data_IF_891025610525
#
_entry.id   IF_891025610525
#
_cell.length_a   1.000
_cell.length_b   1.000
_cell.length_c   1.000
_cell.angle_alpha   90.00
_cell.angle_beta   90.00
_cell.angle_gamma   90.00
#
_symmetry.space_group_name_H-M   'P 1'
#
loop_
_entity.id
_entity.type
_entity.pdbx_description
1 polymer ?
#
# COMPACT_ATOMS: atom_id res chain seq x y z
N UNK A 1 71.75 -29.12 -17.57
CA UNK A 1 71.90 -29.38 -19.39
C UNK A 1 71.15 -30.03 -19.48
N UNK A 2 69.36 -30.15 -19.23
CA UNK A 2 68.34 -30.72 -19.41
C UNK A 2 67.94 -30.32 -20.20
N UNK A 3 67.90 -29.07 -20.74
CA UNK A 3 66.53 -28.62 -21.92
C UNK A 3 66.64 -28.68 -23.08
N UNK A 4 68.26 -28.41 -23.45
CA UNK A 4 68.66 -29.23 -24.94
C UNK A 4 68.23 -30.01 -25.40
N UNK A 5 67.73 -31.39 -25.40
CA UNK A 5 68.03 -32.22 -26.09
C UNK A 5 65.95 -32.64 -25.88
N UNK A 6 65.08 -31.88 -25.76
CA UNK A 6 63.73 -31.35 -25.53
C UNK A 6 63.94 -30.49 -26.72
N UNK A 7 64.55 -29.48 -26.84
CA UNK A 7 64.57 -28.19 -28.04
C UNK A 7 65.26 -28.87 -29.42
N UNK A 8 66.61 -29.59 -29.06
CA UNK A 8 67.00 -30.26 -30.42
C UNK A 8 65.70 -31.30 -31.21
N UNK A 9 65.03 -32.09 -29.94
CA UNK A 9 63.98 -32.96 -31.20
C UNK A 9 62.66 -32.40 -31.06
N UNK A 10 62.29 -31.27 -30.70
CA UNK A 10 61.29 -30.29 -31.10
C UNK A 10 61.77 -29.73 -32.57
N UNK A 11 62.95 -29.48 -32.58
CA UNK A 11 63.36 -28.56 -34.04
C UNK A 11 63.66 -29.81 -35.01
N UNK A 12 64.22 -30.98 -34.73
CA UNK A 12 64.32 -31.80 -35.74
C UNK A 12 63.05 -32.84 -36.29
N UNK A 13 62.00 -32.44 -35.69
CA UNK A 13 60.62 -33.08 -35.59
C UNK A 13 59.85 -32.23 -36.19
N UNK A 14 60.24 -30.48 -35.89
CA UNK A 14 59.32 -29.85 -36.75
C UNK A 14 58.53 -29.59 -37.72
N UNK A 15 58.93 -30.10 -39.07
CA UNK A 15 58.54 -30.49 -40.08
C UNK A 15 57.34 -31.54 -40.44
N UNK A 16 57.40 -32.12 -38.97
CA UNK A 16 56.08 -33.50 -38.49
C UNK A 16 55.53 -33.02 -37.76
N UNK A 17 55.48 -31.70 -37.24
CA UNK A 17 54.88 -30.70 -36.31
C UNK A 17 54.15 -30.07 -37.37
N UNK A 18 54.35 -29.26 -37.96
CA UNK A 18 53.62 -27.94 -38.93
C UNK A 18 53.38 -28.86 -40.44
N UNK A 19 53.27 -29.74 -40.59
CA UNK A 19 53.01 -30.48 -41.65
C UNK A 19 51.31 -30.11 -42.19
N UNK A 20 50.24 -29.64 -41.54
CA UNK A 20 49.28 -29.58 -41.53
C UNK A 20 48.75 -28.32 -40.90
N UNK A 21 48.21 -27.51 -42.31
CA UNK A 21 47.74 -26.24 -41.97
C UNK A 21 46.31 -25.97 -41.58
N UNK A 22 45.43 -25.42 -40.86
CA UNK A 22 44.34 -25.80 -40.85
C UNK A 22 43.62 -25.14 -41.71
N UNK A 23 42.40 -26.01 -41.84
CA UNK A 23 41.48 -25.09 -43.28
C UNK A 23 40.85 -23.67 -42.60
N UNK A 24 41.26 -22.84 -43.67
CA UNK A 24 40.61 -21.62 -43.41
C UNK A 24 39.16 -21.68 -42.91
N UNK A 25 38.25 -22.45 -42.49
CA UNK A 25 37.65 -22.34 -41.99
C UNK A 25 37.36 -23.06 -40.58
N UNK A 26 38.75 -23.26 -40.09
CA UNK A 26 38.77 -23.42 -38.72
C UNK A 26 38.31 -22.36 -37.40
N UNK A 27 38.77 -21.52 -38.11
CA UNK A 27 38.18 -20.18 -37.19
C UNK A 27 36.50 -19.83 -36.89
N UNK A 28 36.23 -19.77 -38.34
CA UNK A 28 35.14 -19.88 -38.79
C UNK A 28 33.96 -20.66 -37.69
N UNK A 29 34.70 -21.84 -37.64
CA UNK A 29 34.01 -22.99 -37.12
C UNK A 29 34.11 -22.81 -35.55
N UNK A 30 35.10 -22.33 -34.66
CA UNK A 30 35.35 -21.84 -33.61
C UNK A 30 34.00 -20.89 -33.46
N UNK A 31 34.30 -19.38 -34.33
CA UNK A 31 34.20 -18.69 -33.93
C UNK A 31 32.12 -19.02 -34.10
N UNK A 32 31.65 -19.54 -34.91
CA UNK A 32 30.03 -19.97 -35.02
C UNK A 32 30.09 -20.94 -33.54
N UNK A 33 30.78 -21.89 -32.90
CA UNK A 33 31.15 -22.88 -31.55
C UNK A 33 31.00 -21.95 -30.40
N UNK A 34 31.56 -20.77 -30.42
CA UNK A 34 31.27 -19.31 -29.52
C UNK A 34 29.80 -19.34 -29.22
N UNK A 35 28.75 -19.41 -27.60
CA UNK A 35 27.79 -19.09 -27.47
C UNK A 35 27.51 -17.51 -27.45
N UNK A 36 27.27 -17.33 -28.74
CA UNK A 36 26.53 -15.71 -29.15
C UNK A 36 25.73 -15.22 -27.66
N UNK A 37 27.11 -14.02 -27.07
CA UNK A 37 26.07 -13.21 -25.95
C UNK A 37 25.10 -12.53 -26.40
N UNK A 38 23.67 -13.32 -25.87
CA UNK A 38 22.16 -12.80 -26.79
C UNK A 38 22.18 -11.23 -25.52
N UNK A 39 22.79 -10.42 -26.18
CA UNK A 39 22.42 -9.28 -25.98
C UNK A 39 20.78 -8.80 -26.55
N UNK A 40 19.69 -9.39 -25.61
CA UNK A 40 18.52 -9.00 -26.45
C UNK A 40 17.70 -9.65 -25.03
N UNK A 41 17.69 -8.85 -23.84
CA UNK A 41 16.75 -9.54 -23.15
C UNK A 41 15.82 -8.30 -22.29
N UNK A 42 16.72 -7.10 -22.02
CA UNK A 42 16.67 -5.80 -21.14
C UNK A 42 15.49 -5.09 -22.18
N UNK A 43 15.50 -5.18 -23.70
CA UNK A 43 14.77 -3.59 -24.13
C UNK A 43 13.51 -4.19 -23.75
N UNK A 44 12.46 -5.12 -23.90
CA UNK A 44 11.49 -5.73 -23.94
C UNK A 44 10.38 -5.33 -23.01
N UNK A 45 10.93 -4.99 -21.61
CA UNK A 45 10.45 -5.20 -20.59
C UNK A 45 9.94 -4.23 -20.45
N UNK A 46 10.56 -3.13 -20.42
CA UNK A 46 10.00 -1.58 -20.54
C UNK A 46 9.06 -1.35 -21.19
N UNK A 47 8.94 -2.23 -22.87
CA UNK A 47 8.06 -1.75 -23.71
C UNK A 47 6.25 -2.65 -22.77
N UNK A 48 6.96 -3.46 -22.09
CA UNK A 48 5.98 -3.99 -21.83
C UNK A 48 4.87 -3.31 -20.73
N UNK A 49 5.84 -2.23 -20.04
CA UNK A 49 5.49 -1.97 -18.64
C UNK A 49 4.70 -0.73 -18.68
N UNK A 50 5.40 -0.17 -20.11
CA UNK A 50 4.80 1.17 -20.77
C UNK A 50 3.46 0.67 -20.95
N UNK A 51 3.20 -0.49 -21.84
CA UNK A 51 1.81 -0.75 -22.30
C UNK A 51 0.43 -0.86 -21.05
N UNK A 52 1.23 -1.99 -19.90
CA UNK A 52 0.50 -2.31 -19.00
C UNK A 52 0.04 -0.95 -18.46
N UNK A 53 1.19 0.58 -18.13
CA UNK A 53 0.95 1.57 -17.75
C UNK A 53 -0.47 2.41 -18.60
N UNK A 54 -0.46 2.17 -19.96
CA UNK A 54 -1.26 2.41 -20.26
C UNK A 54 -2.73 2.04 -19.83
N UNK A 55 -2.81 0.72 -20.05
CA UNK A 55 -4.06 -0.43 -20.02
C UNK A 55 -4.48 0.09 -18.20
N UNK A 56 -3.55 0.68 -17.57
CA UNK A 56 -4.22 0.37 -16.28
C UNK A 56 -4.55 1.78 -15.96
N UNK A 57 -4.03 3.11 -16.96
CA UNK A 57 -4.44 4.36 -16.97
C UNK A 57 -5.57 4.51 -17.36
N UNK A 58 -5.94 3.56 -18.71
CA UNK A 58 -7.20 3.68 -19.64
C UNK A 58 -8.15 3.26 -18.84
N UNK A 59 -8.03 2.07 -18.28
CA UNK A 59 -9.00 1.58 -17.22
C UNK A 59 -9.70 2.17 -15.57
N UNK A 60 -8.54 3.02 -15.54
CA UNK A 60 -8.69 4.21 -13.97
C UNK A 60 -9.65 5.00 -14.54
N UNK A 61 -9.35 6.11 -15.76
CA UNK A 61 -9.96 6.84 -16.80
C UNK A 61 -11.50 6.46 -16.88
N UNK A 62 -11.34 5.68 -17.79
CA UNK A 62 -12.55 4.60 -17.61
C UNK A 62 -13.50 3.96 -16.81
N UNK A 63 -13.13 3.72 -15.63
CA UNK A 63 -13.52 3.22 -14.26
C UNK A 63 -14.29 4.66 -13.75
N UNK A 64 -13.06 5.64 -13.83
CA UNK A 64 -13.50 7.06 -13.13
C UNK A 64 -15.01 7.39 -14.07
N UNK A 65 -15.01 7.61 -15.10
CA UNK A 65 -15.88 8.13 -15.70
C UNK A 65 -17.30 7.11 -15.94
N UNK A 66 -16.97 5.72 -16.01
CA UNK A 66 -18.15 5.19 -15.50
C UNK A 66 -18.49 5.16 -14.06
N UNK A 67 -18.13 5.50 -12.91
CA UNK A 67 -18.72 5.98 -11.76
C UNK A 67 -19.31 7.33 -11.84
N UNK A 68 -19.14 7.87 -12.57
CA UNK A 68 -19.49 9.51 -12.35
C UNK A 68 -20.61 8.97 -13.68
N UNK A 69 -21.33 8.01 -14.20
CA UNK A 69 -22.17 8.03 -15.33
C UNK A 69 -22.81 6.88 -14.60
N UNK A 70 -23.22 5.94 -13.51
CA UNK A 70 -24.27 5.56 -13.00
C UNK A 70 -24.74 6.32 -12.03
N UNK A 71 -25.89 6.07 -12.58
CA UNK A 71 -27.46 6.71 -11.76
C UNK A 71 -27.07 5.65 -10.66
N UNK A 72 -27.41 6.18 -9.62
CA UNK A 72 -27.19 5.82 -8.41
C UNK A 72 -28.88 5.47 -7.77
N UNK A 73 -29.23 4.32 -8.01
CA UNK A 73 -30.41 3.46 -7.15
C UNK A 73 -30.40 2.13 -7.07
N UNK A 74 -29.68 1.35 -7.01
CA UNK A 74 -29.51 -0.03 -6.63
C UNK A 74 -28.22 0.04 -5.77
N UNK A 75 -26.99 0.30 -5.75
CA UNK A 75 -26.33 0.14 -4.61
C UNK A 75 -26.20 0.81 -3.37
N UNK A 76 -26.81 1.64 -3.42
CA UNK A 76 -27.22 2.72 -2.26
C UNK A 76 -28.11 1.61 -1.21
N UNK A 77 -29.21 1.18 -1.70
CA UNK A 77 -29.91 0.49 -0.35
C UNK A 77 -28.88 -0.57 0.52
N UNK A 78 -28.11 -1.59 -0.19
CA UNK A 78 -27.58 -2.33 0.70
C UNK A 78 -26.13 -1.44 1.38
N UNK A 79 -25.81 -0.27 0.34
CA UNK A 79 -24.80 0.48 1.29
C UNK A 79 -25.15 1.53 2.72
N UNK A 80 -26.25 1.57 2.27
CA UNK A 80 -27.14 2.21 3.51
C UNK A 80 -27.29 1.24 4.82
N UNK A 81 -27.70 0.26 4.44
CA UNK A 81 -27.62 -1.16 5.53
C UNK A 81 -26.40 -1.24 5.88
N UNK A 82 -25.20 -1.23 5.26
CA UNK A 82 -24.09 -1.60 6.50
C UNK A 82 -23.50 -0.23 6.89
N UNK A 83 -23.79 0.92 6.38
CA UNK A 83 -23.77 2.25 6.97
C UNK A 83 -24.62 1.89 8.60
N UNK A 84 -25.56 1.68 8.84
CA UNK A 84 -26.50 1.63 9.61
C UNK A 84 -26.48 0.98 10.71
N UNK A 85 -25.67 -0.50 10.32
CA UNK A 85 -25.07 -1.58 11.24
C UNK A 85 -23.58 -0.77 11.94
N UNK A 86 -23.06 -0.31 11.22
CA UNK A 86 -21.81 0.11 11.68
C UNK A 86 -22.03 1.32 12.51
N UNK A 87 -22.89 2.56 12.47
CA UNK A 87 -23.50 3.59 13.08
C UNK A 87 -23.63 2.74 14.59
N UNK A 88 -24.65 1.86 14.30
CA UNK A 88 -24.87 1.22 15.83
C UNK A 88 -23.66 0.63 16.62
N UNK A 89 -22.94 0.12 15.84
CA UNK A 89 -21.64 -0.55 16.75
C UNK A 89 -21.19 0.41 17.36
N UNK A 90 -20.17 1.70 16.76
CA UNK A 90 -19.74 2.75 17.04
C UNK A 90 -20.68 3.59 17.94
N UNK A 91 -21.71 4.18 17.78
CA UNK A 91 -22.82 4.60 18.67
C UNK A 91 -22.48 3.47 20.18
N UNK A 92 -22.46 2.71 20.08
CA UNK A 92 -22.69 1.63 21.35
C UNK A 92 -21.71 2.07 22.01
N UNK A 93 -20.30 1.76 21.08
CA UNK A 93 -18.99 2.01 21.95
C UNK A 93 -18.91 3.46 22.51
N UNK A 94 -19.06 4.56 21.95
CA UNK A 94 -18.85 5.63 22.09
C UNK A 94 -19.83 5.84 23.66
N UNK A 95 -20.82 5.69 23.82
CA UNK A 95 -22.21 5.54 24.96
C UNK A 95 -20.94 4.35 25.98
N UNK A 96 -20.50 3.61 25.71
CA UNK A 96 -19.87 2.88 26.73
C UNK A 96 -18.65 3.54 27.15
N UNK A 97 -18.15 3.99 26.50
CA UNK A 97 -16.73 4.85 26.47
C UNK A 97 -16.88 6.06 27.58
N UNK A 98 -18.31 6.52 26.87
CA UNK A 98 -18.13 7.94 27.85
C UNK A 98 -18.82 7.39 29.20
N UNK A 99 -19.66 6.69 29.69
CA UNK A 99 -19.90 6.30 30.82
C UNK A 99 -18.64 5.47 31.73
N UNK A 100 -17.52 5.41 31.10
CA UNK A 100 -16.36 5.17 32.08
C UNK A 100 -15.53 6.27 32.17
N UNK A 101 -15.70 7.46 31.41
CA UNK A 101 -14.70 8.98 31.38
C UNK A 101 -16.12 9.23 32.53
N UNK A 102 -16.86 9.54 32.58
CA UNK A 102 -18.02 10.08 34.22
C UNK A 102 -17.58 9.66 34.83
N UNK A 103 -17.58 8.05 34.86
CA UNK A 103 -17.32 7.42 36.05
C UNK A 103 -15.71 7.85 36.75
N UNK A 104 -14.95 7.82 36.33
CA UNK A 104 -13.72 8.55 36.42
C UNK A 104 -13.42 9.72 36.84
N UNK A 105 -14.37 10.37 36.14
CA UNK A 105 -14.32 12.18 36.55
C UNK A 105 -14.86 12.45 37.59
N UNK A 106 -15.87 11.51 38.04
CA UNK A 106 -16.48 11.62 39.39
C UNK A 106 -16.37 11.04 40.40
N UNK A 107 -15.50 10.11 40.47
CA UNK A 107 -14.22 9.38 41.27
C UNK A 107 -13.23 10.32 41.58
N UNK A 108 -12.57 11.08 40.65
CA UNK A 108 -11.20 11.74 40.98
C UNK A 108 -11.89 13.72 41.58
N UNK A 109 -13.02 13.77 41.07
CA UNK A 109 -13.20 15.43 41.59
C UNK A 109 -13.17 15.72 40.56
N UNK A 110 -12.69 15.58 39.28
CA UNK A 110 -12.02 16.64 38.30
C UNK A 110 -13.12 16.74 37.49
N UNK A 111 -13.18 18.24 36.68
CA UNK A 111 -14.69 18.63 35.81
C UNK A 111 -14.30 18.22 34.58
N UNK A 112 -15.57 18.76 33.87
CA UNK A 112 -15.58 19.06 32.62
C UNK A 112 -14.30 19.21 31.91
N UNK A 113 -13.16 18.99 31.11
CA UNK A 113 -12.34 19.45 30.42
C UNK A 113 -12.74 19.81 28.85
N UNK A 114 -11.20 20.27 28.34
CA UNK A 114 -11.39 20.99 27.11
C UNK A 114 -12.08 19.40 25.67
N UNK A 115 -11.17 18.50 26.35
CA UNK A 115 -11.94 17.32 25.19
C UNK A 115 -13.09 17.40 25.51
N UNK A 116 -13.69 16.98 26.72
CA UNK A 116 -15.69 16.96 27.21
C UNK A 116 -16.01 17.58 26.17
N UNK A 117 -15.68 19.18 26.57
CA UNK A 117 -16.36 20.39 25.45
C UNK A 117 -16.56 19.98 23.91
N UNK A 118 -15.18 19.28 23.71
CA UNK A 118 -15.22 19.47 21.78
C UNK A 118 -15.58 17.69 21.48
N UNK A 119 -15.62 16.72 22.48
CA UNK A 119 -16.96 15.80 21.64
C UNK A 119 -18.05 16.39 21.85
N UNK A 120 -18.95 17.37 22.87
CA UNK A 120 -19.93 17.47 22.43
C UNK A 120 -19.84 18.31 20.92
N UNK A 121 -19.20 19.39 20.71
CA UNK A 121 -19.15 19.68 19.25
C UNK A 121 -18.95 18.71 17.73
N UNK A 122 -18.16 17.77 18.48
CA UNK A 122 -18.31 16.45 17.51
C UNK A 122 -19.93 15.82 17.54
N UNK A 123 -20.31 15.95 18.28
CA UNK A 123 -21.88 15.39 18.75
C UNK A 123 -22.82 16.44 17.87
N UNK A 124 -22.91 17.27 17.82
CA UNK A 124 -23.67 18.27 17.15
C UNK A 124 -23.41 18.12 15.86
N UNK A 125 -21.80 18.11 15.24
CA UNK A 125 -21.44 18.03 14.06
C UNK A 125 -22.12 16.58 13.47
N UNK A 126 -22.23 15.78 14.04
CA UNK A 126 -22.68 14.61 13.27
C UNK A 126 -24.07 14.12 13.04
N UNK A 127 -25.18 15.20 14.27
CA UNK A 127 -26.75 15.17 13.66
C UNK A 127 -26.32 16.01 12.84
N UNK A 128 -25.70 17.28 12.36
CA UNK A 128 -25.84 18.02 11.06
C UNK A 128 -25.48 17.30 10.22
N UNK A 129 -24.74 16.06 10.11
CA UNK A 129 -24.00 15.20 8.92
C UNK A 129 -25.29 14.27 8.36
N UNK A 130 -26.00 13.92 9.95
CA UNK A 130 -27.02 13.08 10.20
C UNK A 130 -28.36 13.67 9.25
N UNK A 131 -28.94 14.80 9.36
CA UNK A 131 -30.01 15.45 8.62
C UNK A 131 -29.66 15.69 7.60
N UNK A 132 -28.12 16.35 6.87
CA UNK A 132 -27.87 16.00 5.58
C UNK A 132 -27.75 14.85 4.67
N UNK A 133 -27.18 13.38 5.46
CA UNK A 133 -27.42 12.41 5.23
C UNK A 133 -28.93 12.28 4.42
N UNK A 134 -29.98 12.51 5.48
CA UNK A 134 -31.50 12.68 5.01
C UNK A 134 -31.55 12.87 3.71
N UNK A 135 -31.31 14.41 3.85
CA UNK A 135 -31.65 15.31 2.49
C UNK A 135 -30.80 14.85 1.47
N UNK A 136 -29.27 14.49 1.45
CA UNK A 136 -28.74 14.06 0.26
C UNK A 136 -27.62 13.12 0.76
N UNK A 137 -28.09 11.69 0.36
CA UNK A 137 -27.25 10.25 0.69
C UNK A 137 -26.20 9.77 -0.53
N UNK A 138 -24.98 11.23 -0.13
CA UNK A 138 -23.86 10.67 -0.84
C UNK A 138 -22.90 10.07 -0.33
N UNK A 139 -22.10 9.39 -1.27
CA UNK A 139 -20.78 8.89 -0.68
C UNK A 139 -20.03 9.42 0.39
N UNK A 140 -19.94 10.82 -0.04
CA UNK A 140 -19.15 11.90 1.12
C UNK A 140 -19.25 12.37 1.94
N UNK A 141 -20.70 12.29 2.54
CA UNK A 141 -21.49 13.28 3.70
C UNK A 141 -21.72 11.41 4.51
N UNK A 142 -21.48 10.33 3.99
CA UNK A 142 -21.44 9.09 5.05
C UNK A 142 -20.05 8.86 5.27
N UNK A 143 -19.30 9.15 3.95
CA UNK A 143 -17.52 9.18 4.94
C UNK A 143 -17.05 10.08 5.89
N UNK A 144 -17.81 11.50 5.65
CA UNK A 144 -17.98 12.22 6.74
C UNK A 144 -18.51 11.69 8.59
N UNK A 145 -19.48 11.34 7.85
CA UNK A 145 -20.37 10.43 9.35
C UNK A 145 -19.50 9.50 10.21
N UNK A 146 -18.62 8.62 9.05
CA UNK A 146 -17.38 7.88 9.69
C UNK A 146 -16.55 7.81 10.15
N UNK A 147 -16.06 9.51 9.74
CA UNK A 147 -14.76 10.22 10.33
C UNK A 147 -14.90 10.27 11.39
N UNK A 148 -16.28 11.21 11.74
CA UNK A 148 -16.97 11.61 12.74
C UNK A 148 -16.68 10.74 14.42
N UNK A 149 -17.63 9.97 13.88
CA UNK A 149 -17.70 8.55 14.41
C UNK A 149 -16.15 8.31 15.38
N UNK A 150 -15.05 7.67 14.44
CA UNK A 150 -13.49 7.56 14.49
C UNK A 150 -12.91 8.53 15.53
N UNK A 151 -13.30 9.49 14.67
CA UNK A 151 -12.66 10.86 15.83
C UNK A 151 -12.98 10.81 16.98
N UNK A 152 -14.24 10.63 17.26
CA UNK A 152 -14.54 10.76 18.98
C UNK A 152 -13.76 9.77 19.53
N UNK A 153 -13.81 8.42 18.91
CA UNK A 153 -13.46 7.54 19.96
C UNK A 153 -12.11 7.55 20.32
N UNK A 154 -11.24 8.46 19.58
CA UNK A 154 -10.04 8.49 19.24
C UNK A 154 -9.66 9.32 20.67
N UNK A 155 -10.64 10.55 20.69
CA UNK A 155 -10.63 11.66 21.84
C UNK A 155 -10.90 11.34 22.83
N UNK A 156 -11.81 10.30 23.06
CA UNK A 156 -12.59 9.49 24.44
C UNK A 156 -11.37 8.35 24.56
N UNK A 157 -10.19 7.51 23.68
CA UNK A 157 -9.34 7.17 24.66
C UNK A 157 -8.54 7.64 24.57
N UNK A 158 -8.28 9.13 24.00
CA UNK A 158 -6.92 9.69 24.51
C UNK A 158 -7.22 10.50 26.10
N UNK A 159 -8.80 10.48 26.57
CA UNK A 159 -9.74 10.74 27.26
C UNK A 159 -8.96 10.00 28.55
N UNK A 160 -9.33 8.92 28.39
CA UNK A 160 -9.30 7.62 29.19
C UNK A 160 -7.80 7.39 29.81
N UNK A 161 -7.22 7.41 28.82
CA UNK A 161 -5.87 7.58 28.90
C UNK A 161 -5.07 8.34 29.88
N UNK A 162 -5.58 9.44 29.98
CA UNK A 162 -5.14 10.56 30.93
C UNK A 162 -5.65 10.75 32.40
N UNK A 163 -6.97 10.04 31.92
CA UNK A 163 -7.55 9.76 33.60
C UNK A 163 -6.78 8.59 34.10
N UNK A 164 -6.66 7.45 33.54
CA UNK A 164 -6.00 5.93 33.65
C UNK A 164 -4.58 6.15 34.56
N UNK A 165 -4.14 7.32 33.89
CA UNK A 165 -2.22 7.78 34.29
C UNK A 165 -2.72 9.13 35.62
N UNK A 166 -3.42 8.42 36.82
CA UNK A 166 -3.37 9.63 37.87
C UNK A 166 -1.84 10.23 38.09
N UNK A 167 -1.33 10.77 38.12
CA UNK A 167 0.08 11.15 38.35
C UNK A 167 0.79 10.22 39.24
N UNK A 168 1.82 9.87 38.37
CA UNK A 168 3.01 9.07 38.61
C UNK A 168 3.70 10.50 39.38
N UNK A 169 3.21 10.62 40.59
CA UNK A 169 4.29 11.67 41.62
C UNK A 169 5.44 11.78 41.88
N UNK A 170 6.19 12.16 41.07
CA UNK A 170 8.23 12.30 41.02
C UNK A 170 8.13 12.23 42.89
N UNK A 171 8.34 10.85 43.55
CA UNK A 171 9.08 11.07 44.58
C UNK A 171 10.28 11.98 44.47
#
# INVERSE_FOLDING_TARGET
MKNDSLKEFINKNRDGFDAHNPPETAWKNIESALPKKSEQIFLNSLVFWRAAAIVLLGVSVYLFVAKNNSKPEKQDVAALQGFNDLESYYSSLISEKMNLVNRYQTQTGLNEDEITQNLKRLEAMYQVLKEELKKRPTEDVRDALVLNLLVRIDLINQQLNKLDRPEQKSI
#
